data_IF_896103307576
#
_entry.id   IF_896103307576
#
_cell.length_a   1.000
_cell.length_b   1.000
_cell.length_c   1.000
_cell.angle_alpha   90.00
_cell.angle_beta   90.00
_cell.angle_gamma   90.00
#
_symmetry.space_group_name_H-M   'P 1'
#
loop_
_entity.id
_entity.type
_entity.pdbx_description
1 polymer ?
#
# COMPACT_ATOMS: atom_id res chain seq x y z
N UNK A 1 6.25 -16.74 22.04
CA UNK A 1 5.39 -15.99 20.58
C UNK A 1 6.64 -15.09 21.60
N UNK A 2 7.97 -14.88 20.55
CA UNK A 2 8.61 -13.88 20.68
C UNK A 2 8.05 -12.29 20.06
N UNK A 3 7.48 -11.06 20.57
CA UNK A 3 6.71 -10.16 20.82
C UNK A 3 7.25 -8.91 18.76
N UNK A 4 8.75 -8.78 19.10
CA UNK A 4 9.95 -8.72 17.82
C UNK A 4 9.24 -9.56 17.12
N UNK A 5 8.93 -10.56 16.87
CA UNK A 5 8.70 -11.29 14.98
C UNK A 5 7.29 -11.25 15.12
N UNK A 6 6.37 -11.06 16.07
CA UNK A 6 5.10 -10.53 15.93
C UNK A 6 4.99 -9.29 15.09
N UNK A 7 5.64 -7.99 16.06
CA UNK A 7 5.46 -7.04 15.31
C UNK A 7 5.79 -6.54 14.07
N UNK A 8 7.05 -7.55 13.59
CA UNK A 8 7.42 -6.89 12.23
C UNK A 8 6.73 -8.07 11.73
N UNK A 9 6.06 -8.88 11.75
CA UNK A 9 5.05 -9.54 10.76
C UNK A 9 4.30 -8.77 10.81
N UNK A 10 3.09 -8.03 11.71
CA UNK A 10 1.91 -7.57 11.87
C UNK A 10 2.46 -6.02 10.88
N UNK A 11 3.71 -5.36 11.29
CA UNK A 11 4.37 -4.44 10.48
C UNK A 11 4.35 -4.58 8.42
N UNK A 12 4.60 -5.67 8.17
CA UNK A 12 4.71 -6.61 7.33
C UNK A 12 3.64 -6.74 6.43
N UNK A 13 2.32 -7.27 7.21
CA UNK A 13 1.16 -7.49 6.55
C UNK A 13 0.75 -6.34 6.44
N UNK A 14 0.66 -5.42 6.87
CA UNK A 14 0.33 -3.81 7.28
C UNK A 14 1.19 -3.17 5.53
N UNK A 15 2.02 -3.44 5.52
CA UNK A 15 2.84 -2.68 4.46
C UNK A 15 2.68 -3.36 2.88
N UNK A 16 2.01 -4.73 2.96
CA UNK A 16 1.58 -5.73 1.96
C UNK A 16 -0.11 -5.16 1.87
N UNK A 17 -0.77 -4.70 2.53
CA UNK A 17 -2.34 -3.90 2.19
C UNK A 17 -2.60 -2.51 1.68
N UNK A 18 -1.30 -2.18 1.88
CA UNK A 18 -1.05 -0.88 1.45
C UNK A 18 -1.56 -0.48 -0.05
N UNK A 19 -0.93 -1.40 -1.17
CA UNK A 19 -1.74 -1.23 -2.37
C UNK A 19 -3.02 -1.50 -2.54
N UNK A 20 -3.07 -2.52 -1.84
CA UNK A 20 -4.61 -3.40 -1.92
C UNK A 20 -5.74 -2.01 -1.67
N UNK A 21 -5.46 -1.54 -0.63
CA UNK A 21 -6.01 -0.03 -0.21
C UNK A 21 -6.19 1.04 -1.05
N UNK A 22 -4.50 1.13 -0.89
CA UNK A 22 -4.74 2.73 -1.53
C UNK A 22 -5.16 2.72 -3.26
N UNK A 23 -5.28 1.51 -4.05
CA UNK A 23 -5.22 1.61 -5.21
C UNK A 23 -6.79 1.85 -5.70
N UNK A 24 -8.14 1.16 -5.00
CA UNK A 24 -9.07 1.38 -5.50
C UNK A 24 -9.92 2.85 -4.98
N UNK A 25 -8.92 3.16 -3.60
CA UNK A 25 -9.03 5.08 -3.75
C UNK A 25 -8.30 5.71 -4.60
N UNK A 26 -7.42 5.63 -4.98
CA UNK A 26 -7.11 6.56 -6.27
C UNK A 26 -8.00 6.53 -7.18
N UNK A 27 -8.83 4.90 -7.46
CA UNK A 27 -9.99 5.51 -8.33
C UNK A 27 -10.67 5.73 -7.96
N UNK A 28 -11.40 5.87 -6.55
CA UNK A 28 -12.38 6.91 -6.22
C UNK A 28 -12.36 7.69 -6.07
N UNK A 29 -11.07 8.52 -5.84
CA UNK A 29 -10.52 10.05 -5.40
C UNK A 29 -10.76 10.52 -7.01
N UNK A 30 -10.78 10.00 -8.42
CA UNK A 30 -10.84 10.58 -9.64
C UNK A 30 -12.37 10.27 -10.32
N UNK A 31 -12.60 9.99 -9.53
CA UNK A 31 -14.52 9.73 -10.42
C UNK A 31 -15.06 10.96 -10.02
N UNK A 32 -15.25 11.67 -11.03
CA UNK A 32 -16.29 13.17 -11.09
C UNK A 32 -17.74 12.44 -10.62
N UNK A 33 -18.34 11.23 -10.91
CA UNK A 33 -19.20 11.06 -9.91
C UNK A 33 -19.46 11.22 -8.49
N UNK A 34 -18.39 10.94 -7.90
CA UNK A 34 -18.78 10.75 -6.47
C UNK A 34 -17.73 11.89 -5.69
N UNK A 35 -16.42 12.35 -6.55
CA UNK A 35 -16.25 14.22 -5.99
C UNK A 35 -16.54 15.04 -6.55
N UNK A 36 -16.86 15.69 -7.79
CA UNK A 36 -17.36 16.41 -8.65
C UNK A 36 -16.25 17.30 -9.17
N UNK A 37 -15.93 18.13 -8.65
CA UNK A 37 -15.14 19.52 -9.12
C UNK A 37 -13.74 19.20 -7.86
N UNK A 38 -13.40 18.45 -7.29
CA UNK A 38 -12.35 18.49 -6.33
C UNK A 38 -12.00 17.21 -6.74
N UNK A 39 -11.78 16.73 -7.87
CA UNK A 39 -11.19 15.57 -8.45
C UNK A 39 -9.64 16.05 -8.03
N UNK A 40 -8.54 14.70 -7.70
CA UNK A 40 -7.34 14.71 -7.53
C UNK A 40 -6.81 15.48 -8.70
N UNK A 41 -5.93 16.41 -8.37
CA UNK A 41 -5.07 17.20 -9.30
C UNK A 41 -3.74 16.01 -9.90
N UNK A 42 -3.22 16.25 -10.67
CA UNK A 42 -1.97 15.70 -11.80
C UNK A 42 -0.83 15.11 -9.85
N UNK A 43 -0.77 16.54 -9.20
CA UNK A 43 0.53 16.20 -8.26
C UNK A 43 -0.13 15.23 -7.13
N UNK A 44 -1.26 15.34 -7.20
CA UNK A 44 -1.69 14.66 -5.89
C UNK A 44 -2.19 13.16 -6.47
N UNK A 45 -2.40 12.51 -7.68
CA UNK A 45 -2.43 11.38 -8.29
C UNK A 45 -1.12 11.10 -8.94
N UNK A 46 0.18 11.34 -8.96
CA UNK A 46 1.61 11.16 -8.87
C UNK A 46 2.31 10.77 -7.77
N UNK A 47 1.55 11.39 -6.35
CA UNK A 47 2.00 11.19 -5.24
C UNK A 47 1.23 9.70 -4.67
N UNK A 48 -0.08 9.33 -5.10
CA UNK A 48 -0.61 8.46 -4.79
C UNK A 48 -0.29 7.07 -6.05
N UNK A 49 0.26 7.05 -6.84
CA UNK A 49 1.03 6.39 -7.61
C UNK A 49 1.98 5.99 -7.14
N UNK A 50 3.07 6.93 -6.87
CA UNK A 50 4.51 6.75 -6.38
C UNK A 50 3.85 5.66 -4.68
N UNK A 51 2.79 6.04 -4.21
CA UNK A 51 3.05 5.01 -2.61
C UNK A 51 2.27 4.08 -2.99
N UNK A 52 1.38 3.91 -4.38
CA UNK A 52 1.18 2.04 -4.58
C UNK A 52 2.21 1.56 -5.28
N UNK A 53 3.24 2.03 -5.98
CA UNK A 53 4.30 1.80 -6.38
C UNK A 53 5.31 0.96 -5.56
N UNK A 54 5.84 2.04 -4.41
CA UNK A 54 6.56 1.67 -3.23
C UNK A 54 5.98 0.30 -2.45
N UNK A 55 4.53 0.74 -2.39
CA UNK A 55 3.79 -0.66 -1.34
C UNK A 55 4.11 -2.18 -1.90
N UNK A 56 3.44 -1.97 -3.44
CA UNK A 56 3.89 -3.31 -4.53
C UNK A 56 5.48 -3.60 -4.10
N UNK A 57 6.48 -2.69 -4.16
CA UNK A 57 7.88 -3.31 -3.95
C UNK A 57 8.05 -3.91 -2.90
N UNK A 58 8.02 -3.32 -1.95
CA UNK A 58 7.67 -3.74 -0.85
C UNK A 58 6.53 -5.10 -0.02
N UNK A 59 5.47 -5.20 -1.00
CA UNK A 59 4.64 -6.63 -0.99
C UNK A 59 5.42 -7.56 -1.32
N UNK A 60 6.14 -7.75 -2.79
CA UNK A 60 6.57 -8.21 -3.40
C UNK A 60 8.39 -8.91 -2.55
N UNK A 61 8.42 -8.11 -2.15
CA UNK A 61 9.96 -8.11 -1.08
C UNK A 61 9.40 -8.77 0.04
N UNK A 62 8.52 -8.65 1.06
CA UNK A 62 8.22 -8.51 2.03
C UNK A 62 7.53 -10.21 2.36
N UNK A 63 6.93 -10.73 1.20
CA UNK A 63 6.50 -12.17 1.43
C UNK A 63 7.46 -13.04 1.20
N UNK A 64 8.66 -12.41 0.17
CA UNK A 64 9.66 -13.69 0.51
C UNK A 64 10.39 -14.16 1.43
N UNK A 65 10.23 -12.20 2.38
CA UNK A 65 11.33 -12.29 3.53
C UNK A 65 10.59 -13.05 4.56
N UNK A 66 9.50 -13.13 4.72
CA UNK A 66 8.48 -13.77 5.97
C UNK A 66 8.42 -14.85 5.59
N UNK A 67 8.65 -15.84 4.33
CA UNK A 67 8.48 -17.32 4.27
C UNK A 67 10.02 -17.51 4.27
N UNK A 68 10.34 -17.18 3.54
CA UNK A 68 12.54 -17.85 3.67
C UNK A 68 13.50 -17.32 5.10
N UNK A 69 13.07 -15.93 5.00
CA UNK A 69 13.65 -14.79 5.73
C UNK A 69 13.30 -15.79 7.82
N UNK A 70 12.43 -16.68 7.74
CA UNK A 70 11.92 -17.05 8.89
C UNK A 70 12.89 -18.45 9.58
N UNK A 71 14.61 -17.40 10.04
CA UNK A 71 14.97 -18.24 11.05
C UNK A 71 15.75 -17.20 12.37
#
# INVERSE_FOLDING_TARGET
LDPLRLTIFSMALTAASLPLTVVPFLFLLNDERYVGQHRNGVISNAAVIFAIALGFVLAVVTIPLQIFGGT
#
